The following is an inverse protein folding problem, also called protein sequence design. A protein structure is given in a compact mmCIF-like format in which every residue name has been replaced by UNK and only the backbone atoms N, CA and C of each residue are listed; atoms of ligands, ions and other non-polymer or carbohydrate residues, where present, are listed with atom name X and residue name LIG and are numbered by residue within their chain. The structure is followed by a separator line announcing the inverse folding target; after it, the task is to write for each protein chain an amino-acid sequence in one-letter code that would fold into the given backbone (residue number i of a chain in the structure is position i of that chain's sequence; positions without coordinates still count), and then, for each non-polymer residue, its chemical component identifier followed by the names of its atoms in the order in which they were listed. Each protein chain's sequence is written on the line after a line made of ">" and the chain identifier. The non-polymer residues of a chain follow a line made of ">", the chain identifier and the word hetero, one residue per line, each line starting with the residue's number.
data_IF_257981414976
#
_entry.id   IF_257981414976
#
_cell.length_a   1.000
_cell.length_b   1.000
_cell.length_c   1.000
_cell.angle_alpha   90.00
_cell.angle_beta   90.00
_cell.angle_gamma   90.00
#
_symmetry.space_group_name_H-M   'P 1'
#
loop_
_entity.id
_entity.type
_entity.pdbx_description
1 polymer ?
#
# COMPACT_ATOMS: atom_id res chain seq x y z
N UNK A 1 -12.24 63.67 -6.04
CA UNK A 1 -12.74 62.08 -5.07
C UNK A 1 -13.25 61.09 -6.01
N UNK A 2 -12.00 60.09 -6.35
CA UNK A 2 -12.89 58.58 -6.52
C UNK A 2 -13.97 57.81 -5.30
N UNK A 3 -15.37 57.86 -5.97
CA UNK A 3 -16.09 57.00 -5.20
C UNK A 3 -15.81 55.86 -4.93
N UNK A 4 -14.86 55.46 -3.18
CA UNK A 4 -14.72 54.44 -2.87
C UNK A 4 -15.85 53.41 -2.85
N UNK A 5 -17.03 53.84 -2.60
CA UNK A 5 -18.28 52.97 -3.02
C UNK A 5 -18.37 52.12 -4.10
N UNK A 6 -18.18 52.74 -5.31
CA UNK A 6 -18.03 51.67 -6.49
C UNK A 6 -16.96 50.64 -6.88
N UNK A 7 -15.92 51.11 -6.23
CA UNK A 7 -15.00 50.03 -6.09
C UNK A 7 -15.41 48.82 -5.38
N UNK A 8 -15.66 48.30 -3.90
CA UNK A 8 -16.01 47.89 -3.38
C UNK A 8 -17.58 46.94 -3.86
N UNK A 9 -17.92 47.66 -4.84
CA UNK A 9 -19.19 47.09 -5.23
C UNK A 9 -18.30 46.29 -6.53
N UNK A 10 -17.32 46.64 -7.87
CA UNK A 10 -16.88 46.13 -8.72
C UNK A 10 -15.94 44.98 -7.85
N UNK A 11 -15.02 45.19 -7.13
CA UNK A 11 -14.38 43.74 -6.68
C UNK A 11 -15.31 42.83 -5.91
N UNK A 12 -16.36 42.93 -5.37
CA UNK A 12 -17.15 42.09 -4.65
C UNK A 12 -17.96 41.05 -5.86
N UNK A 13 -18.35 42.25 -7.19
CA UNK A 13 -18.89 41.51 -8.41
C UNK A 13 -17.81 40.46 -9.11
N UNK A 14 -16.79 40.80 -9.11
CA UNK A 14 -15.40 39.62 -9.30
C UNK A 14 -15.50 38.11 -9.08
N UNK A 15 -15.54 38.38 -7.56
CA UNK A 15 -15.74 37.07 -6.75
C UNK A 15 -16.71 36.07 -6.88
N UNK A 16 -18.18 36.46 -7.84
CA UNK A 16 -19.17 36.10 -8.01
C UNK A 16 -19.40 35.08 -8.95
N UNK A 17 -18.68 34.69 -9.57
CA UNK A 17 -18.49 34.15 -11.20
C UNK A 17 -17.26 32.49 -10.62
N UNK A 18 -16.68 32.38 -9.69
CA UNK A 18 -16.26 31.12 -9.51
C UNK A 18 -17.29 29.92 -9.43
N UNK A 19 -17.59 29.21 -10.70
CA UNK A 19 -18.55 27.98 -10.89
C UNK A 19 -17.73 26.74 -10.40
N UNK A 20 -18.75 26.71 -9.44
CA UNK A 20 -18.70 24.75 -8.53
C UNK A 20 -19.33 24.26 -9.02
N UNK A 21 -18.16 22.97 -9.57
CA UNK A 21 -18.36 22.09 -10.14
C UNK A 21 -18.80 20.67 -9.16
N UNK A 22 -19.63 20.21 -8.98
CA UNK A 22 -20.17 18.94 -8.66
C UNK A 22 -20.47 18.12 -9.69
N UNK A 23 -19.64 16.86 -8.97
CA UNK A 23 -19.89 15.45 -9.95
C UNK A 23 -19.75 14.46 -9.58
N UNK A 24 -21.16 13.47 -9.38
CA UNK A 24 -21.50 12.30 -8.34
C UNK A 24 -21.39 11.64 -9.54
N UNK A 25 -21.00 9.85 -9.45
CA UNK A 25 -20.64 8.79 -9.99
C UNK A 25 -21.12 7.63 -9.11
N UNK A 26 -21.73 7.33 -9.45
CA UNK A 26 -22.63 6.23 -8.62
C UNK A 26 -21.95 4.55 -9.72
N UNK A 27 -21.99 3.36 -8.89
CA UNK A 27 -21.86 2.34 -9.73
C UNK A 27 -23.29 1.28 -9.13
N UNK A 28 -24.11 0.33 -9.93
CA UNK A 28 -24.99 -0.66 -9.93
C UNK A 28 -24.59 -2.20 -10.65
N UNK A 29 -24.97 -2.89 -9.70
CA UNK A 29 -24.81 -2.96 -8.21
C UNK A 29 -23.23 -2.12 -7.61
N UNK A 30 -23.37 -1.92 -6.53
CA UNK A 30 -22.59 -1.52 -5.76
C UNK A 30 -21.26 -2.88 -5.44
N UNK A 31 -21.82 -3.61 -5.57
CA UNK A 31 -21.31 -4.65 -5.25
C UNK A 31 -21.94 -6.25 -6.37
N UNK A 32 -20.35 -7.22 -6.42
CA UNK A 32 -20.94 -8.04 -7.48
C UNK A 32 -19.91 -9.39 -6.64
N UNK A 33 -20.49 -10.47 -6.89
CA UNK A 33 -20.53 -12.30 -6.33
C UNK A 33 -19.68 -11.99 -7.91
N UNK A 34 -18.91 -12.74 -8.35
CA UNK A 34 -18.87 -13.17 -9.88
C UNK A 34 -18.83 -14.91 -9.19
N UNK A 35 -18.72 -15.12 -8.61
CA UNK A 35 -19.08 -16.51 -7.81
C UNK A 35 -17.41 -17.60 -7.76
N UNK A 36 -17.35 -18.81 -8.24
CA UNK A 36 -16.94 -19.68 -8.81
C UNK A 36 -15.64 -19.29 -9.79
N UNK A 37 -14.41 -19.53 -10.01
CA UNK A 37 -13.80 -19.08 -11.48
C UNK A 37 -12.60 -20.06 -11.27
N UNK A 38 -12.46 -21.04 -12.04
CA UNK A 38 -11.17 -22.10 -12.14
C UNK A 38 -9.97 -20.98 -12.19
N UNK A 39 -8.60 -21.77 -11.78
CA UNK A 39 -7.54 -21.50 -12.27
C UNK A 39 -7.06 -21.76 -13.77
N UNK A 40 -6.68 -20.22 -14.32
CA UNK A 40 -6.38 -20.69 -15.81
C UNK A 40 -7.82 -19.38 -17.40
N UNK A 41 -9.02 -19.68 -16.12
CA UNK A 41 -10.42 -19.19 -16.40
C UNK A 41 -10.54 -17.43 -16.49
N UNK A 42 -10.77 -17.45 -17.64
CA UNK A 42 -11.32 -15.70 -17.54
C UNK A 42 -12.88 -15.52 -17.54
N UNK A 43 -13.33 -14.65 -16.76
CA UNK A 43 -14.73 -14.24 -16.78
C UNK A 43 -15.02 -12.62 -16.61
N UNK A 44 -16.13 -12.56 -17.94
CA UNK A 44 -16.20 -11.19 -17.65
C UNK A 44 -17.57 -10.97 -17.48
N UNK A 45 -17.16 -9.91 -16.44
CA UNK A 45 -18.17 -8.67 -15.78
C UNK A 45 -18.62 -7.87 -15.90
N UNK A 46 -19.69 -7.31 -15.87
CA UNK A 46 -20.43 -6.25 -15.79
C UNK A 46 -21.66 -5.51 -14.96
N UNK A 47 -21.15 -4.64 -14.97
CA UNK A 47 -21.75 -3.73 -14.05
C UNK A 47 -22.20 -2.33 -14.64
N UNK A 48 -23.10 -1.38 -14.22
CA UNK A 48 -23.46 0.02 -14.87
C UNK A 48 -22.98 1.19 -14.07
N UNK A 49 -22.30 2.44 -14.60
CA UNK A 49 -21.45 3.02 -13.98
C UNK A 49 -23.30 4.06 -14.28
N UNK A 50 -23.18 5.24 -13.40
CA UNK A 50 -24.54 6.03 -13.50
C UNK A 50 -23.84 7.14 -12.65
N UNK A 51 -24.55 8.36 -14.01
CA UNK A 51 -24.01 10.19 -13.37
C UNK A 51 -25.06 10.60 -13.20
N UNK A 52 -25.86 11.65 -12.06
CA UNK A 52 -26.85 12.68 -12.39
C UNK A 52 -26.25 13.62 -13.20
N UNK A 53 -24.77 14.02 -13.13
CA UNK A 53 -24.22 15.37 -13.90
C UNK A 53 -25.27 15.20 -15.67
N UNK A 54 -25.23 16.50 -15.88
CA UNK A 54 -25.74 17.08 -17.26
C UNK A 54 -24.91 16.83 -17.94
N UNK A 55 -23.46 17.02 -17.64
CA UNK A 55 -22.10 17.49 -18.51
C UNK A 55 -21.85 15.82 -18.85
N UNK A 56 -21.31 15.48 -20.29
CA UNK A 56 -20.65 14.47 -20.80
C UNK A 56 -19.37 14.58 -19.55
N UNK A 57 -18.92 13.19 -18.96
CA UNK A 57 -18.40 12.92 -18.27
C UNK A 57 -17.05 11.89 -18.86
N UNK A 58 -15.75 12.35 -19.12
CA UNK A 58 -14.91 11.02 -19.54
C UNK A 58 -14.22 10.31 -17.78
N UNK A 59 -14.94 9.32 -17.49
CA UNK A 59 -14.27 8.77 -16.29
C UNK A 59 -13.39 7.46 -16.23
N UNK A 60 -12.00 7.41 -15.87
CA UNK A 60 -11.48 6.66 -15.60
C UNK A 60 -11.67 5.77 -14.33
N UNK A 61 -11.32 4.86 -15.01
CA UNK A 61 -11.08 3.04 -14.50
C UNK A 61 -9.94 2.93 -13.16
N UNK A 62 -9.98 2.56 -12.37
CA UNK A 62 -8.87 2.93 -11.79
C UNK A 62 -9.09 1.24 -10.48
N UNK A 63 -8.30 0.39 -11.27
CA UNK A 63 -7.72 -1.00 -10.15
C UNK A 63 -7.42 -0.76 -8.55
N UNK A 64 -7.69 -0.91 -7.88
CA UNK A 64 -7.28 -0.86 -6.50
C UNK A 64 -7.34 -2.08 -5.82
N UNK A 65 -6.34 -2.33 -4.83
CA UNK A 65 -6.59 -3.07 -3.70
C UNK A 65 -7.95 -2.52 -2.54
N UNK A 66 -8.76 -3.81 -2.47
CA UNK A 66 -9.83 -3.95 -1.78
C UNK A 66 -10.09 -4.09 -0.13
N UNK A 67 -10.04 -3.45 0.79
CA UNK A 67 -9.87 -3.48 2.13
C UNK A 67 -10.70 -5.02 2.64
N UNK A 68 -10.32 -5.37 3.99
CA UNK A 68 -10.64 -6.93 4.30
C UNK A 68 -11.61 -6.68 5.35
N UNK A 69 -11.76 -5.19 5.63
CA UNK A 69 -12.98 -4.85 6.81
C UNK A 69 -14.07 -5.03 6.05
N UNK A 70 -14.19 -5.09 5.11
CA UNK A 70 -15.49 -5.08 3.72
C UNK A 70 -16.26 -6.94 4.10
N UNK A 71 -15.22 -7.77 4.06
CA UNK A 71 -15.36 -8.78 4.64
C UNK A 71 -15.17 -9.15 6.02
N UNK A 72 -15.15 -7.96 7.22
CA UNK A 72 -15.71 -7.97 8.47
C UNK A 72 -17.31 -7.83 8.67
N UNK A 73 -17.89 -7.73 7.68
CA UNK A 73 -19.75 -7.68 7.87
C UNK A 73 -20.05 -8.99 8.21
N UNK A 74 -21.36 -9.47 8.88
CA UNK A 74 -21.81 -10.29 9.24
C UNK A 74 -21.93 -10.92 8.18
N UNK A 75 -22.87 -10.65 6.68
CA UNK A 75 -22.94 -11.31 5.20
C UNK A 75 -21.84 -11.85 5.16
N UNK A 76 -20.83 -11.75 5.23
CA UNK A 76 -19.11 -12.10 4.60
C UNK A 76 -18.34 -12.50 5.48
N UNK A 77 -18.89 -12.86 6.61
CA UNK A 77 -17.52 -12.84 7.91
C UNK A 77 -17.47 -14.59 7.51
N UNK A 78 -18.17 -15.44 7.13
CA UNK A 78 -17.61 -16.95 6.45
C UNK A 78 -17.09 -16.90 5.28
N UNK A 79 -16.93 -15.97 4.99
CA UNK A 79 -15.57 -15.56 3.75
C UNK A 79 -14.50 -15.66 4.15
N UNK A 80 -14.01 -14.64 5.25
CA UNK A 80 -12.47 -14.57 5.67
C UNK A 80 -11.96 -15.35 5.79
N UNK A 81 -12.36 -16.52 6.42
CA UNK A 81 -11.57 -17.41 6.76
C UNK A 81 -10.64 -18.42 5.95
N UNK A 82 -11.51 -18.31 4.21
CA UNK A 82 -10.86 -19.04 3.31
C UNK A 82 -10.62 -18.05 1.97
N UNK A 83 -10.29 -16.28 2.70
CA UNK A 83 -9.68 -15.44 1.96
C UNK A 83 -8.55 -15.63 1.35
N UNK A 84 -7.57 -15.08 0.52
CA UNK A 84 -6.82 -15.30 -0.12
C UNK A 84 -6.56 -13.43 -0.34
N UNK A 85 -5.06 -12.95 0.05
CA UNK A 85 -4.41 -11.53 0.01
C UNK A 85 -3.42 -11.38 -1.08
N UNK A 86 -3.63 -12.50 -2.40
CA UNK A 86 -3.14 -12.28 -3.36
C UNK A 86 -3.63 -10.97 -4.19
N UNK A 87 -2.31 -10.10 -4.70
CA UNK A 87 -2.38 -9.24 -5.55
C UNK A 87 -3.46 -9.64 -6.47
N UNK A 88 -4.33 -9.47 -7.16
CA UNK A 88 -5.58 -9.53 -8.14
C UNK A 88 -5.48 -8.16 -9.28
N UNK A 89 -4.93 -7.46 -8.97
CA UNK A 89 -5.20 -6.16 -9.84
C UNK A 89 -4.22 -6.61 -11.22
N UNK A 90 -2.62 -7.59 -11.13
CA UNK A 90 -2.74 -7.87 -12.44
C UNK A 90 -3.60 -8.46 -13.17
N UNK A 91 -4.53 -8.93 -12.68
CA UNK A 91 -6.17 -9.79 -13.48
C UNK A 91 -7.08 -9.40 -14.02
N UNK A 92 -7.23 -8.20 -13.90
CA UNK A 92 -8.32 -7.34 -14.06
C UNK A 92 -7.69 -6.69 -15.32
N UNK A 93 -8.18 -6.80 -16.23
CA UNK A 93 -8.65 -5.56 -17.68
C UNK A 93 -10.08 -5.27 -17.86
N UNK A 94 -9.57 -4.10 -18.22
CA UNK A 94 -11.24 -3.17 -18.54
C UNK A 94 -10.87 -3.17 -20.24
N UNK A 95 -12.67 -3.41 -20.88
CA UNK A 95 -12.41 -3.82 -22.16
C UNK A 95 -12.48 -2.37 -22.72
N UNK A 96 -12.68 -1.29 -22.28
CA UNK A 96 -13.24 0.14 -22.36
C UNK A 96 -12.51 1.12 -21.12
N UNK A 97 -11.34 2.05 -21.12
CA UNK A 97 -10.68 2.93 -20.12
C UNK A 97 -10.28 4.29 -21.36
N UNK A 98 -10.82 5.31 -21.30
CA UNK A 98 -11.99 5.79 -20.28
C UNK A 98 -12.91 5.55 -20.56
N UNK A 99 -13.96 5.43 -20.11
CA UNK A 99 -15.49 5.91 -19.99
C UNK A 99 -16.32 6.92 -20.44
N UNK A 100 -17.18 6.91 -21.28
CA UNK A 100 -17.56 8.32 -21.26
C UNK A 100 -19.20 7.99 -20.95
N UNK A 101 -19.15 8.86 -19.99
CA UNK A 101 -20.55 9.65 -19.41
C UNK A 101 -21.47 10.22 -19.97
N UNK A 102 -23.05 10.34 -20.67
CA UNK A 102 -24.01 11.05 -21.01
C UNK A 102 -24.90 10.66 -19.82
N UNK A 103 -25.61 11.96 -19.39
CA UNK A 103 -27.18 11.75 -18.80
C UNK A 103 -27.97 11.37 -19.68
N UNK A 104 -27.84 11.39 -21.18
CA UNK A 104 -29.06 10.65 -21.76
C UNK A 104 -28.83 9.19 -22.24
N UNK A 105 -27.86 8.96 -21.81
CA UNK A 105 -27.47 7.42 -22.37
C UNK A 105 -28.06 6.44 -21.44
N UNK A 106 -29.22 5.77 -22.05
CA UNK A 106 -29.46 4.61 -21.58
C UNK A 106 -30.75 4.76 -20.61
N UNK A 107 -31.60 3.60 -19.70
CA UNK A 107 -32.55 3.31 -19.03
C UNK A 107 -32.19 2.55 -17.93
N UNK A 108 -31.70 2.29 -17.04
CA UNK A 108 -31.77 1.28 -16.05
C UNK A 108 -32.78 0.94 -15.37
N UNK A 109 -33.51 -0.11 -14.91
CA UNK A 109 -34.82 -0.43 -14.31
C UNK A 109 -34.06 -1.33 -13.61
N UNK A 110 -34.30 -0.69 -11.83
CA UNK A 110 -33.71 -1.37 -11.03
C UNK A 110 -34.88 -1.95 -10.03
N UNK A 111 -34.66 -3.05 -9.13
CA UNK A 111 -35.21 -3.50 -8.74
C UNK A 111 -36.25 -3.13 -7.75
N UNK A 112 -36.06 -1.55 -7.34
CA UNK A 112 -36.31 -0.56 -6.45
C UNK A 112 -36.50 0.60 -6.80
N UNK A 113 -36.01 0.96 -8.33
CA UNK A 113 -35.85 2.41 -8.93
C UNK A 113 -36.56 2.70 -9.98
N UNK A 114 -37.77 2.85 -10.55
CA UNK A 114 -38.60 2.81 -11.96
C UNK A 114 -37.25 3.21 -13.13
N UNK A 115 -36.59 4.00 -13.03
CA UNK A 115 -35.57 4.24 -14.46
C UNK A 115 -34.25 5.26 -13.57
N UNK A 116 -33.05 4.67 -13.63
CA UNK A 116 -32.16 5.44 -13.59
C UNK A 116 -31.71 5.90 -15.04
N UNK A 117 -31.42 7.45 -15.32
CA UNK A 117 -30.89 7.94 -16.29
C UNK A 117 -29.62 8.01 -16.29
N UNK A 118 -28.70 8.33 -17.36
CA UNK A 118 -26.87 8.77 -17.42
C UNK A 118 -26.81 7.00 -17.14
N UNK A 119 -27.06 5.77 -17.38
CA UNK A 119 -26.41 4.67 -17.01
C UNK A 119 -25.71 4.08 -18.52
N UNK A 120 -24.70 3.59 -18.11
CA UNK A 120 -23.40 3.32 -19.08
C UNK A 120 -23.21 2.13 -18.49
N UNK A 121 -23.61 0.31 -19.54
CA UNK A 121 -23.10 -0.29 -19.05
C UNK A 121 -21.28 -0.66 -19.59
N UNK A 122 -20.94 -1.21 -18.73
CA UNK A 122 -19.06 -1.09 -18.64
C UNK A 122 -18.73 -2.84 -18.26
N UNK A 123 -18.08 -3.10 -18.84
CA UNK A 123 -17.11 -4.63 -18.72
C UNK A 123 -15.86 -4.72 -18.80
N UNK A 124 -15.64 -5.58 -17.92
CA UNK A 124 -13.58 -5.66 -17.41
C UNK A 124 -13.71 -7.55 -17.17
N UNK A 125 -12.84 -7.89 -17.64
CA UNK A 125 -12.54 -9.36 -17.81
C UNK A 125 -11.25 -9.45 -16.27
N UNK A 126 -12.01 -10.78 -16.00
CA UNK A 126 -10.97 -11.15 -14.86
C UNK A 126 -10.15 -12.32 -15.38
N UNK A 127 -9.26 -12.38 -15.36
CA UNK A 127 -7.89 -13.38 -15.78
C UNK A 127 -7.50 -14.17 -14.92
N UNK A 128 -7.95 -15.17 -13.99
CA UNK A 128 -7.22 -16.28 -13.18
C UNK A 128 -6.28 -16.21 -13.58
N UNK A 129 -5.02 -16.50 -13.41
CA UNK A 129 -4.00 -17.30 -13.44
C UNK A 129 -3.94 -18.87 -12.98
N UNK A 130 -3.00 -19.48 -13.73
CA UNK A 130 -3.58 -21.15 -13.63
C UNK A 130 -2.52 -21.72 -12.05
N UNK A 131 -1.65 -20.37 -11.48
CA UNK A 131 -0.93 -20.20 -10.40
C UNK A 131 -1.73 -19.65 -9.51
N UNK A 132 -2.74 -19.03 -9.26
CA UNK A 132 -4.03 -18.41 -8.82
C UNK A 132 -3.83 -19.50 -7.21
N UNK A 133 -3.57 -18.38 -6.37
CA UNK A 133 -4.20 -19.26 -5.00
C UNK A 133 -5.35 -19.77 -4.72
N UNK A 134 -5.66 -20.46 -4.21
CA UNK A 134 -7.54 -21.22 -3.64
C UNK A 134 -7.30 -20.05 -3.13
N UNK A 135 -8.80 -20.19 -2.78
CA UNK A 135 -9.98 -18.94 -1.68
C UNK A 135 -10.64 -17.93 -2.72
N UNK A 136 -11.53 -16.84 -1.29
CA UNK A 136 -11.96 -15.77 -2.00
C UNK A 136 -10.67 -15.10 -2.19
N UNK A 137 -11.38 -14.18 -3.28
CA UNK A 137 -9.84 -12.95 -3.63
C UNK A 137 -11.41 -11.54 -4.22
N UNK A 138 -10.46 -10.37 -3.66
CA UNK A 138 -11.58 -9.37 -3.68
C UNK A 138 -10.94 -8.10 -4.42
N UNK A 139 -11.39 -7.13 -5.10
CA UNK A 139 -10.85 -6.42 -5.81
C UNK A 139 -11.99 -4.87 -5.67
N UNK A 140 -11.23 -4.29 -5.62
CA UNK A 140 -12.19 -2.60 -6.24
C UNK A 140 -12.19 -2.05 -7.28
N UNK A 141 -12.69 -1.30 -8.11
CA UNK A 141 -12.26 -0.56 -9.07
C UNK A 141 -13.29 1.06 -8.64
N UNK A 142 -12.24 2.19 -8.74
CA UNK A 142 -12.46 2.87 -8.39
C UNK A 142 -12.64 3.47 -9.65
N UNK A 143 -13.64 5.24 -9.57
CA UNK A 143 -13.46 6.03 -10.67
C UNK A 143 -12.81 7.01 -10.42
N UNK A 144 -11.96 7.97 -11.35
CA UNK A 144 -11.61 8.83 -11.48
C UNK A 144 -12.56 9.91 -12.51
N UNK A 145 -13.27 11.16 -12.69
CA UNK A 145 -13.70 11.63 -13.36
C UNK A 145 -12.81 12.61 -13.80
N UNK A 146 -12.54 12.90 -15.11
CA UNK A 146 -11.74 13.72 -15.74
C UNK A 146 -12.43 14.99 -15.95
N UNK A 147 -11.89 15.92 -14.95
CA UNK A 147 -12.75 17.40 -15.31
C UNK A 147 -12.05 18.35 -16.79
N UNK A 148 -12.47 18.95 -16.91
CA UNK A 148 -12.28 19.54 -18.51
C UNK A 148 -11.19 20.89 -17.49
N UNK A 149 -10.44 20.72 -18.24
CA UNK A 149 -9.19 22.02 -18.09
C UNK A 149 -9.10 23.48 -17.05
N UNK A 150 -10.08 24.01 -18.06
CA UNK A 150 -10.55 25.43 -18.26
C UNK A 150 -11.12 25.72 -16.92
N UNK A 151 -10.67 26.82 -15.76
CA UNK A 151 -10.88 28.00 -15.44
C UNK A 151 -11.61 27.40 -13.96
N UNK A 152 -11.68 26.39 -13.41
CA UNK A 152 -12.64 26.28 -12.17
C UNK A 152 -11.68 25.76 -11.07
N UNK A 153 -12.05 26.74 -9.71
CA UNK A 153 -11.01 26.80 -8.77
C UNK A 153 -11.94 25.54 -7.76
N UNK A 154 -12.87 25.08 -7.82
CA UNK A 154 -12.98 23.78 -6.59
C UNK A 154 -14.02 22.59 -7.14
N UNK A 155 -13.90 21.72 -7.69
CA UNK A 155 -14.31 20.41 -7.95
C UNK A 155 -14.82 19.56 -6.88
N UNK A 156 -16.17 18.83 -6.62
CA UNK A 156 -17.05 18.41 -5.31
C UNK A 156 -16.60 17.21 -6.30
N UNK A 157 -16.02 15.82 -5.75
CA UNK A 157 -16.28 14.51 -6.52
C UNK A 157 -16.62 13.52 -5.71
N UNK A 158 -18.17 13.03 -5.47
CA UNK A 158 -18.95 12.04 -4.76
C UNK A 158 -18.64 10.62 -5.80
N UNK A 159 -17.98 9.89 -5.09
CA UNK A 159 -17.81 8.50 -6.32
C UNK A 159 -18.16 6.80 -4.98
N UNK A 160 -18.84 6.38 -5.62
CA UNK A 160 -19.26 5.12 -5.31
C UNK A 160 -18.11 3.77 -5.31
N UNK A 161 -17.20 3.26 -5.23
CA UNK A 161 -16.23 2.56 -5.91
C UNK A 161 -17.19 1.39 -6.20
N UNK A 162 -16.52 0.26 -7.01
CA UNK A 162 -17.09 -1.33 -7.43
C UNK A 162 -16.42 -1.85 -6.76
N UNK A 163 -17.13 -2.78 -5.49
CA UNK A 163 -16.46 -4.03 -4.68
C UNK A 163 -16.84 -5.42 -6.00
N UNK A 164 -15.68 -6.06 -6.09
CA UNK A 164 -16.08 -7.58 -6.56
C UNK A 164 -15.47 -8.84 -5.45
N UNK A 165 -16.36 -9.64 -5.50
CA UNK A 165 -15.82 -11.23 -5.08
C UNK A 165 -15.69 -12.34 -6.24
N UNK A 166 -14.46 -13.22 -5.76
CA UNK A 166 -14.81 -14.04 -6.37
C UNK A 166 -14.36 -15.49 -5.40
N UNK A 167 -14.48 -16.49 -6.44
CA UNK A 167 -13.64 -17.78 -5.41
C UNK A 167 -12.97 -18.63 -6.47
N UNK A 168 -11.86 -18.93 -6.18
CA UNK A 168 -10.92 -19.72 -6.85
C UNK A 168 -10.87 -20.97 -6.33
N UNK A 169 -11.39 -21.86 -6.59
CA UNK A 169 -11.51 -23.62 -6.18
C UNK A 169 -10.53 -23.78 -5.65
N UNK A 170 -10.36 -24.47 -4.46
CA UNK A 170 -9.03 -25.26 -3.42
C UNK A 170 -9.40 -25.11 -2.17
N UNK A 171 -8.38 -25.32 -1.40
CA UNK A 171 -8.20 -25.45 0.28
C UNK A 171 -7.79 -23.93 0.61
N UNK A 172 -7.65 -22.92 1.04
CA UNK A 172 -7.30 -21.94 1.56
C UNK A 172 -7.46 -22.30 2.67
N UNK A 173 -5.60 -22.35 3.62
CA UNK A 173 -5.08 -22.65 4.78
C UNK A 173 -3.97 -20.83 4.84
N UNK A 174 -4.43 -20.71 5.89
CA UNK A 174 -3.60 -19.80 6.56
C UNK A 174 -2.69 -20.26 7.79
N UNK A 175 -1.50 -20.54 7.65
CA UNK A 175 -0.70 -21.01 8.68
C UNK A 175 0.58 -20.42 8.53
N UNK A 176 1.15 -20.04 9.76
CA UNK A 176 2.82 -19.76 9.48
C UNK A 176 3.69 -20.03 10.83
N UNK A 177 5.30 -20.57 10.27
CA UNK A 177 5.63 -20.63 11.50
C UNK A 177 6.89 -19.76 11.86
N UNK A 178 7.16 -19.43 12.69
CA UNK A 178 8.35 -18.87 13.46
C UNK A 178 9.57 -19.76 13.01
N UNK A 179 10.89 -19.64 12.28
CA UNK A 179 11.75 -20.76 11.94
C UNK A 179 12.81 -20.33 13.33
N UNK A 180 12.98 -19.00 13.38
CA UNK A 180 14.73 -18.83 14.40
C UNK A 180 13.99 -17.19 14.69
N UNK A 181 14.33 -16.78 16.05
CA UNK A 181 14.72 -15.88 16.63
C UNK A 181 15.85 -15.24 17.32
N UNK A 182 17.11 -14.63 16.82
CA UNK A 182 18.64 -14.48 17.00
C UNK A 182 18.39 -13.08 17.68
N UNK A 183 19.97 -12.48 18.12
CA UNK A 183 20.23 -11.29 18.09
C UNK A 183 21.05 -10.77 16.57
N UNK A 184 20.53 -9.93 16.54
CA UNK A 184 21.44 -9.26 15.00
C UNK A 184 21.73 -8.15 15.96
N UNK A 185 22.37 -7.23 14.68
CA UNK A 185 23.02 -6.21 15.13
C UNK A 185 22.89 -4.66 16.12
N UNK A 186 23.56 -4.45 16.89
CA UNK A 186 24.01 -3.28 17.83
C UNK A 186 23.48 -2.05 17.00
N UNK A 187 22.90 -1.32 17.35
CA UNK A 187 22.26 0.11 16.82
C UNK A 187 22.00 1.16 18.29
N UNK A 188 23.10 1.84 18.42
CA UNK A 188 23.32 3.02 19.48
C UNK A 188 23.24 1.87 20.44
N UNK A 189 22.19 2.19 21.59
CA UNK A 189 21.58 1.60 22.63
C UNK A 189 20.97 0.36 22.74
N UNK A 190 20.69 0.21 21.66
CA UNK A 190 19.73 -1.26 21.44
C UNK A 190 19.80 -2.51 20.47
N UNK A 191 19.16 -3.65 20.79
CA UNK A 191 19.56 -4.81 19.60
C UNK A 191 18.81 -4.98 18.97
N UNK A 192 19.06 -5.15 17.86
CA UNK A 192 18.11 -5.71 16.69
C UNK A 192 17.95 -6.95 16.69
N UNK A 193 16.38 -7.65 16.91
CA UNK A 193 16.10 -8.68 16.84
C UNK A 193 15.72 -9.53 15.63
N UNK A 194 16.23 -10.08 15.23
CA UNK A 194 15.98 -10.83 13.70
C UNK A 194 15.18 -12.40 13.88
N UNK A 195 13.79 -12.05 12.97
CA UNK A 195 12.78 -12.76 13.38
C UNK A 195 12.83 -13.49 11.97
N UNK A 196 12.84 -14.90 11.65
CA UNK A 196 12.36 -15.55 10.21
C UNK A 196 11.40 -16.37 10.43
N UNK A 197 10.02 -15.45 9.56
CA UNK A 197 8.90 -16.44 9.61
C UNK A 197 8.58 -16.85 8.31
N UNK A 198 8.26 -17.53 8.23
CA UNK A 198 7.59 -18.53 6.98
C UNK A 198 6.00 -18.72 6.86
N UNK A 199 5.50 -18.26 5.82
CA UNK A 199 4.52 -19.10 5.22
C UNK A 199 4.14 -20.27 4.79
N UNK A 200 3.51 -21.03 6.09
CA UNK A 200 3.10 -22.80 5.43
C UNK A 200 1.84 -23.03 4.87
N UNK A 201 1.26 -21.96 4.99
CA UNK A 201 0.00 -22.00 3.79
C UNK A 201 -0.37 -22.28 3.00
N UNK A 202 -1.56 -22.27 2.33
CA UNK A 202 -1.57 -22.11 0.78
C UNK A 202 -1.93 -21.07 0.13
N UNK A 203 -1.94 -19.83 0.85
CA UNK A 203 -2.61 -18.21 0.71
C UNK A 203 -1.51 -17.54 0.99
N UNK A 204 -1.29 -16.43 0.04
CA UNK A 204 -0.91 -15.75 0.84
C UNK A 204 -1.49 -14.89 2.31
N UNK A 205 -0.94 -14.25 2.96
CA UNK A 205 -0.99 -13.62 4.10
C UNK A 205 -0.71 -12.05 4.52
N UNK A 206 -1.32 -10.80 5.45
CA UNK A 206 -0.19 -10.16 5.77
C UNK A 206 -0.51 -10.59 7.08
N UNK A 207 1.35 -10.93 7.89
CA UNK A 207 1.37 -10.80 8.96
C UNK A 207 1.37 -9.47 9.56
N UNK A 208 0.62 -9.61 11.38
CA UNK A 208 0.81 -8.28 12.35
C UNK A 208 2.19 -8.17 12.91
N UNK A 209 2.36 -6.98 13.11
CA UNK A 209 3.85 -6.68 14.03
C UNK A 209 3.96 -8.31 15.10
N UNK A 210 5.06 -8.74 14.92
CA UNK A 210 5.98 -9.55 16.00
C UNK A 210 5.92 -8.85 17.19
N UNK A 211 4.46 -9.03 18.19
CA UNK A 211 5.02 -9.14 19.26
C UNK A 211 5.62 -9.74 20.36
N UNK A 212 7.11 -9.11 20.96
CA UNK A 212 8.31 -9.66 21.29
C UNK A 212 8.05 -9.54 22.50
N UNK A 213 8.18 -10.53 23.84
CA UNK A 213 8.66 -10.26 25.15
C UNK A 213 9.85 -10.62 25.42
N UNK A 214 10.27 -9.91 26.25
CA UNK A 214 11.96 -10.56 26.75
C UNK A 214 11.89 -10.57 28.14
N UNK A 215 12.36 -11.43 28.60
CA UNK A 215 12.51 -11.82 30.03
C UNK A 215 13.95 -12.92 30.72
N UNK A 216 14.21 -11.93 31.54
CA UNK A 216 15.55 -12.27 32.58
C UNK A 216 15.32 -13.89 33.08
N UNK A 217 16.69 -14.12 33.45
CA UNK A 217 16.78 -15.50 34.17
C UNK A 217 15.77 -15.92 34.96
N UNK A 218 15.00 -14.99 35.62
CA UNK A 218 14.11 -15.12 36.58
C UNK A 218 12.61 -15.16 36.27
N UNK A 219 12.47 -14.92 35.09
CA UNK A 219 11.11 -15.01 34.30
C UNK A 219 10.51 -13.49 34.54
N UNK A 220 11.14 -12.53 34.79
CA UNK A 220 10.32 -11.17 34.87
C UNK A 220 10.82 -10.43 33.63
N UNK A 221 9.50 -10.11 33.33
CA UNK A 221 9.63 -9.09 31.87
C UNK A 221 10.23 -7.85 32.18
N UNK A 222 11.46 -7.62 30.96
CA UNK A 222 12.58 -6.82 31.30
C UNK A 222 12.02 -5.63 29.71
N UNK A 223 11.45 -6.65 28.92
CA UNK A 223 11.30 -5.55 27.76
C UNK A 223 10.69 -6.37 26.61
N UNK A 224 9.95 -5.56 25.96
CA UNK A 224 9.16 -5.60 24.42
C UNK A 224 9.51 -4.87 23.22
N UNK A 225 9.33 -5.41 22.28
CA UNK A 225 9.65 -5.08 20.72
C UNK A 225 8.09 -5.71 19.80
N UNK A 226 8.64 -4.25 19.04
CA UNK A 226 7.37 -4.49 17.96
C UNK A 226 8.03 -4.82 16.60
N UNK A 227 7.94 -5.58 15.65
CA UNK A 227 8.38 -5.50 13.91
C UNK A 227 7.37 -4.51 13.14
N UNK A 228 7.87 -4.53 11.96
CA UNK A 228 6.75 -3.90 11.06
C UNK A 228 5.66 -5.08 10.32
N UNK A 229 4.75 -4.80 9.87
CA UNK A 229 3.63 -5.62 8.99
C UNK A 229 4.67 -6.35 8.09
N UNK A 230 4.39 -7.54 7.82
CA UNK A 230 4.92 -8.07 6.10
C UNK A 230 3.77 -8.77 5.53
N UNK A 231 4.10 -8.99 4.16
CA UNK A 231 3.17 -9.81 3.40
C UNK A 231 4.06 -10.58 2.57
N UNK A 232 3.41 -11.82 3.10
CA UNK A 232 4.60 -13.36 2.64
C UNK A 232 3.32 -14.39 1.90
N UNK A 233 3.85 -14.76 0.86
CA UNK A 233 3.34 -15.65 -0.36
C UNK A 233 3.48 -17.21 0.40
N UNK A 234 2.70 -17.77 -0.53
CA UNK A 234 2.55 -19.60 -0.06
C UNK A 234 4.43 -19.89 -0.01
N UNK A 235 4.92 -20.50 0.91
CA UNK A 235 6.09 -21.29 1.11
C UNK A 235 7.37 -20.03 1.04
N UNK A 236 6.87 -18.91 1.04
CA UNK A 236 8.14 -17.98 1.48
C UNK A 236 8.58 -17.43 2.41
N UNK A 237 9.67 -17.24 3.26
CA UNK A 237 10.28 -17.20 3.89
C UNK A 237 10.50 -15.42 3.91
N UNK A 238 10.37 -14.57 5.01
CA UNK A 238 10.34 -13.17 5.69
C UNK A 238 11.08 -13.14 6.58
N UNK A 239 12.15 -12.17 6.30
CA UNK A 239 12.91 -11.25 8.01
C UNK A 239 12.41 -10.38 8.05
N UNK A 240 11.95 -10.01 9.63
CA UNK A 240 11.40 -9.11 10.12
C UNK A 240 12.97 -8.98 11.07
N UNK A 241 12.75 -7.56 11.92
CA UNK A 241 13.72 -6.69 12.52
C UNK A 241 12.74 -5.93 13.33
N UNK A 242 13.06 -6.09 14.86
CA UNK A 242 12.45 -5.66 15.62
C UNK A 242 13.74 -4.74 16.78
N UNK A 243 13.53 -3.53 16.77
CA UNK A 243 14.37 -2.94 17.94
C UNK A 243 13.67 -2.97 19.29
N UNK A 244 15.02 -3.70 20.12
CA UNK A 244 15.21 -3.93 21.54
C UNK A 244 15.69 -2.26 22.28
N UNK A 245 15.04 -1.67 22.90
CA UNK A 245 15.88 -0.69 23.93
C UNK A 245 16.75 -1.39 24.83
N UNK A 246 17.81 -1.47 24.98
CA UNK A 246 18.63 -2.06 26.20
C UNK A 246 19.62 -1.29 27.28
N UNK A 247 19.03 0.12 27.55
CA UNK A 247 19.06 1.09 28.38
C UNK A 247 18.94 0.19 29.95
N UNK A 248 19.50 0.11 30.58
CA UNK A 248 19.85 -0.75 32.60
C UNK A 248 19.48 -2.12 32.21
N UNK A 249 20.41 -2.88 31.10
CA UNK A 249 19.99 -4.19 30.34
C UNK A 249 21.60 -4.70 30.79
N UNK A 250 22.00 -5.75 31.60
CA UNK A 250 23.04 -6.57 31.92
C UNK A 250 22.98 -7.27 30.75
N UNK A 251 24.69 -7.88 30.08
CA UNK A 251 25.01 -8.63 29.37
C UNK A 251 24.58 -10.43 29.93
N UNK A 252 24.07 -10.91 29.22
CA UNK A 252 23.66 -12.41 29.16
C UNK A 252 23.00 -12.75 28.50
N UNK A 253 22.01 -14.26 28.90
CA UNK A 253 20.61 -14.98 28.41
C UNK A 253 19.59 -14.48 28.11
N UNK A 254 18.78 -14.53 27.69
CA UNK A 254 17.41 -13.87 27.81
C UNK A 254 16.38 -14.99 26.74
N UNK A 255 15.58 -15.27 27.36
CA UNK A 255 13.92 -16.00 26.77
C UNK A 255 13.63 -14.99 26.39
N UNK A 256 12.95 -15.09 24.96
CA UNK A 256 12.20 -14.56 24.10
C UNK A 256 10.96 -14.95 23.77
N UNK A 257 10.20 -14.59 23.75
CA UNK A 257 8.68 -14.71 23.65
C UNK A 257 8.11 -14.28 22.08
N UNK A 258 7.90 -14.84 20.82
CA UNK A 258 7.73 -14.05 19.86
C UNK A 258 6.05 -14.62 19.59
N UNK A 259 4.99 -13.60 19.38
CA UNK A 259 3.99 -14.01 18.64
C UNK A 259 3.94 -13.12 17.37
N UNK A 260 3.33 -13.80 16.67
CA UNK A 260 2.88 -13.22 15.05
C UNK A 260 1.61 -13.51 15.12
N UNK A 261 0.74 -12.69 14.84
CA UNK A 261 -0.78 -12.51 14.71
C UNK A 261 -0.95 -12.59 13.27
N UNK A 262 -2.43 -13.03 12.76
CA UNK A 262 -2.84 -13.37 11.05
C UNK A 262 -4.34 -13.04 11.60
N UNK A 263 -4.76 -13.25 10.18
CA UNK A 263 -6.22 -13.13 10.14
C UNK A 263 -7.36 -14.18 10.76
N UNK A 264 -6.09 -15.32 10.84
CA UNK A 264 -7.09 -16.65 11.08
C UNK A 264 -6.82 -17.57 12.51
N UNK A 265 -5.47 -16.96 12.58
CA UNK A 265 -4.35 -17.15 13.87
C UNK A 265 -3.74 -16.45 14.56
N UNK A 266 -2.32 -17.16 14.92
CA UNK A 266 -1.44 -16.79 15.42
C UNK A 266 0.26 -17.99 15.57
N UNK A 267 1.21 -17.39 14.86
CA UNK A 267 2.23 -18.16 15.22
C UNK A 267 2.98 -18.37 16.57
N UNK A 268 3.66 -18.76 17.45
CA UNK A 268 4.51 -18.28 18.93
C UNK A 268 5.81 -19.37 18.87
N UNK A 269 6.70 -18.77 19.19
CA UNK A 269 7.99 -19.71 19.33
C UNK A 269 8.50 -18.72 20.78
N UNK A 270 9.27 -19.65 21.42
CA UNK A 270 10.03 -19.44 22.25
C UNK A 270 11.03 -19.55 21.97
N UNK A 271 12.60 -18.51 22.29
CA UNK A 271 13.86 -18.67 22.14
C UNK A 271 14.75 -18.57 22.97
N UNK A 272 15.86 -18.39 23.09
CA UNK A 272 16.93 -18.10 24.03
C UNK A 272 18.14 -16.81 23.14
N UNK A 273 17.78 -15.56 23.57
CA UNK A 273 18.87 -14.62 22.48
C UNK A 273 19.65 -14.80 23.92
N UNK A 274 21.19 -13.97 22.89
CA UNK A 274 22.42 -13.94 23.81
C UNK A 274 22.70 -12.30 23.79
N UNK A 275 22.81 -11.26 24.65
CA UNK A 275 23.07 -9.60 25.04
C UNK A 275 24.80 -10.01 25.22
N UNK A 276 25.64 -9.54 23.83
CA UNK A 276 27.14 -9.22 24.36
C UNK A 276 27.79 -8.16 24.99
N UNK A 277 28.89 -7.99 25.43
CA UNK A 277 29.18 -6.23 24.98
C UNK A 277 29.80 -6.08 23.58
N UNK A 278 28.95 -4.84 23.24
CA UNK A 278 29.23 -4.36 22.17
C UNK A 278 30.79 -4.36 21.74
N UNK A 279 31.43 -4.94 20.60
CA UNK A 279 33.12 -4.77 20.59
C UNK A 279 33.15 -3.72 20.36
N UNK A 280 34.30 -2.97 21.19
CA UNK A 280 34.65 -1.71 20.86
C UNK A 280 35.23 -1.92 19.21
N UNK A 281 34.69 -0.85 18.30
CA UNK A 281 35.32 -0.78 17.15
C UNK A 281 36.17 0.38 17.73
N UNK A 282 37.70 -0.50 17.46
CA UNK A 282 39.04 0.29 18.11
C UNK A 282 38.62 1.60 16.66
N UNK A 283 38.93 3.14 17.36
CA UNK A 283 38.62 3.59 16.00
C UNK A 283 39.28 3.15 14.57
N UNK A 284 39.26 3.29 13.80
CA UNK A 284 39.51 2.68 12.66
C UNK A 284 41.24 3.40 12.19
N UNK A 285 42.41 2.99 13.04
CA UNK A 285 43.22 3.99 12.75
C UNK A 285 43.46 4.77 11.22
N UNK A 286 43.43 6.00 11.65
CA UNK A 286 42.93 6.78 10.58
C UNK A 286 44.68 6.71 10.09
N UNK A 287 44.73 5.88 9.23
CA UNK A 287 45.76 5.94 8.01
C UNK A 287 45.45 7.63 7.30
N UNK A 288 45.94 8.65 8.59
CA UNK A 288 46.62 9.71 7.58
C UNK A 288 46.90 9.71 6.45
N UNK A 289 46.48 9.52 5.28
CA UNK A 289 46.42 9.35 3.71
C UNK A 289 47.42 10.63 3.77
N UNK A 290 48.59 10.38 3.71
CA UNK A 290 49.96 11.27 3.16
C UNK A 290 49.57 12.21 2.36
N UNK A 291 48.94 12.94 2.48
CA UNK A 291 48.51 14.17 1.24
C UNK A 291 49.63 14.12 0.29
N UNK A 292 49.68 13.25 -0.43
CA UNK A 292 50.73 13.26 -1.74
C UNK A 292 50.41 14.95 -2.67
N UNK A 293 50.74 15.74 -2.10
CA UNK A 293 50.58 16.79 -2.66
C UNK A 293 51.52 16.72 -3.81
N UNK A 294 50.12 16.53 -5.57
CA UNK A 294 50.55 16.41 -6.81
C UNK A 294 51.15 17.56 -7.40
N UNK A 295 52.32 17.60 -7.20
CA UNK A 295 53.27 18.49 -7.92
C UNK A 295 53.20 18.94 -8.66
N UNK A 296 52.43 18.69 -9.82
CA UNK A 296 52.11 18.32 -11.04
C UNK A 296 51.06 19.47 -11.47
N UNK A 297 50.18 19.73 -10.25
CA UNK A 297 48.71 21.01 -10.23
C UNK A 297 49.76 22.17 -9.87
N UNK A 298 50.79 22.42 -9.16
CA UNK A 298 51.47 23.46 -9.07
C UNK A 298 52.43 23.72 -10.10
N UNK A 299 52.63 23.21 -10.91
CA UNK A 299 53.66 23.05 -12.20
C UNK A 299 52.66 23.55 -13.75
N UNK A 300 51.37 23.25 -13.54
CA UNK A 300 49.86 23.30 -14.22
C UNK A 300 49.36 24.98 -13.48
N UNK A 301 49.43 24.99 -12.86
CA UNK A 301 49.32 26.60 -12.24
C UNK A 301 49.88 27.67 -12.80
N UNK A 302 51.72 27.33 -12.49
CA UNK A 302 52.91 28.24 -12.81
C UNK A 302 52.34 28.87 -14.53
N UNK A 303 51.95 27.71 -15.47
CA UNK A 303 51.60 27.36 -16.62
C UNK A 303 50.81 28.50 -17.13
N UNK A 304 49.68 27.77 -16.41
CA UNK A 304 48.66 29.15 -17.04
C UNK A 304 49.12 30.38 -16.26
N UNK A 305 50.05 30.83 -15.05
CA UNK A 305 49.76 32.23 -14.97
C UNK A 305 51.08 32.81 -15.93
N UNK A 306 52.44 31.91 -16.55
CA UNK A 306 52.78 32.32 -17.40
C UNK A 306 52.11 32.58 -19.18
N UNK A 307 51.52 31.57 -19.28
CA UNK A 307 50.70 31.96 -20.53
C UNK A 307 49.95 33.43 -20.18
N UNK A 308 49.27 33.18 -19.31
CA UNK A 308 48.56 34.78 -18.88
C UNK A 308 49.09 36.07 -19.07
N UNK A 309 50.54 35.87 -18.43
CA UNK A 309 51.05 37.01 -18.67
C UNK A 309 51.81 37.23 -19.77
N UNK A 310 52.14 35.97 -20.82
CA UNK A 310 52.40 36.24 -22.11
C UNK A 310 51.31 36.88 -22.90
N UNK A 311 49.87 36.21 -22.71
CA UNK A 311 48.87 36.39 -23.59
C UNK A 311 48.72 38.43 -23.50
N UNK A 312 48.93 38.94 -21.98
CA UNK A 312 48.59 40.33 -22.01
C UNK A 312 49.89 41.36 -22.13
N UNK A 313 51.07 40.66 -23.00
CA UNK A 313 52.00 41.51 -23.24
C UNK A 313 52.21 41.76 -24.78
#
# INVERSE_FOLDING_TARGET
>A
MVNRKCLFIAIFLTFSMTGIYAQSIGVSPPFLDLGEIQPGESKIATFYLVTVSENVSLVQLIKTKSNIDFLMKDEYKDKLSNYSEEDILPWIEFINNPVELKKTEGTLKTRTVTKIRGAKEVNFIVNVPRDAEPGYHMGMITFDPLAPESGRMFTIKAIVPLIFIFKVPGKAIREGRILEVSSGSYYNNGLILDIFFQNTGTVSMMASPADIKIFDSKKNLIGTALSNFIYTKPGELKHLTAFWDMKDVEFGKYNVTVKIHYTTGYASKESTIEVYEKPEILPAKVVEKEIIFSWWVFVILVIIILAYVYYKR
#
